data_IF_428315070843
#
_entry.id   IF_428315070843
#
_cell.length_a   1.000
_cell.length_b   1.000
_cell.length_c   1.000
_cell.angle_alpha   90.00
_cell.angle_beta   90.00
_cell.angle_gamma   90.00
#
_symmetry.space_group_name_H-M   'P 1'
#
loop_
_entity.id
_entity.type
_entity.pdbx_description
1 polymer ?
#
# COMPACT_ATOMS: atom_id res chain seq x y z
N UNK A 1 14.91 -25.94 30.62
CA UNK A 1 14.17 -25.46 30.14
C UNK A 1 12.01 -25.72 30.06
N UNK A 2 11.16 -24.88 30.50
CA UNK A 2 10.26 -25.12 31.58
C UNK A 2 8.91 -25.33 30.58
N UNK A 3 8.92 -26.80 30.52
CA UNK A 3 7.58 -27.61 30.41
C UNK A 3 6.48 -26.72 31.13
N UNK A 4 5.81 -25.80 30.64
CA UNK A 4 4.62 -25.43 31.39
C UNK A 4 3.33 -26.65 31.00
N UNK A 5 2.69 -27.15 31.99
CA UNK A 5 1.62 -27.62 31.78
C UNK A 5 0.47 -27.15 31.92
N UNK A 6 0.09 -27.49 30.52
CA UNK A 6 -1.59 -26.72 30.15
C UNK A 6 -2.44 -28.00 31.59
N UNK A 7 -2.62 -26.69 32.15
CA UNK A 7 -3.89 -27.74 33.51
C UNK A 7 -4.97 -26.42 32.93
N UNK A 8 -5.91 -27.59 32.00
CA UNK A 8 -7.55 -27.54 31.80
C UNK A 8 -8.08 -27.59 33.23
N UNK A 9 -8.51 -26.05 34.02
CA UNK A 9 -9.66 -26.03 35.08
C UNK A 9 -11.31 -24.97 34.45
N UNK A 10 -11.48 -26.24 34.59
CA UNK A 10 -13.04 -26.31 35.04
C UNK A 10 -13.56 -24.65 35.10
N UNK A 11 -14.83 -24.94 34.14
CA UNK A 11 -15.92 -23.75 33.98
C UNK A 11 -16.67 -24.98 35.12
N UNK A 12 -17.05 -24.01 35.91
CA UNK A 12 -18.35 -24.31 36.04
C UNK A 12 -19.20 -23.13 37.28
N UNK A 13 -20.20 -22.29 36.77
CA UNK A 13 -21.33 -21.07 37.76
C UNK A 13 -20.20 -20.22 38.71
N UNK A 14 -20.95 -18.98 38.80
CA UNK A 14 -20.91 -18.38 39.66
C UNK A 14 -21.50 -16.25 39.14
N UNK A 15 -22.37 -16.11 39.40
CA UNK A 15 -22.76 -14.79 39.24
C UNK A 15 -22.60 -14.08 39.36
N UNK A 16 -22.20 -12.87 38.93
CA UNK A 16 -22.47 -11.52 39.46
C UNK A 16 -21.48 -11.08 39.97
N UNK A 17 -20.30 -10.02 39.80
CA UNK A 17 -19.89 -8.74 40.52
C UNK A 17 -19.66 -7.63 39.34
N UNK A 18 -19.93 -7.11 39.02
CA UNK A 18 -18.71 -6.00 37.78
C UNK A 18 -17.88 -5.36 38.46
N UNK A 19 -16.76 -5.29 37.95
CA UNK A 19 -15.42 -4.29 38.44
C UNK A 19 -14.31 -4.33 37.25
N UNK A 20 -13.90 -3.63 36.45
CA UNK A 20 -12.90 -2.51 36.04
C UNK A 20 -12.00 -3.38 35.21
N UNK A 21 -12.10 -3.18 33.67
CA UNK A 21 -10.95 -2.91 33.06
C UNK A 21 -9.59 -3.79 33.00
N UNK A 22 -9.10 -4.57 32.47
CA UNK A 22 -7.77 -5.12 32.05
C UNK A 22 -8.20 -6.38 31.44
N UNK A 23 -8.26 -6.96 30.50
CA UNK A 23 -7.63 -7.03 29.36
C UNK A 23 -6.33 -6.96 29.60
N UNK A 24 -5.10 -7.98 30.22
CA UNK A 24 -4.06 -7.60 29.54
C UNK A 24 -3.80 -8.07 28.58
N UNK A 25 -3.26 -7.12 27.41
CA UNK A 25 -2.88 -6.39 26.32
C UNK A 25 -1.72 -7.48 26.24
N UNK A 26 -1.58 -8.99 26.28
CA UNK A 26 -0.52 -9.70 25.68
C UNK A 26 0.09 -9.00 24.45
N UNK A 27 0.24 -8.30 24.92
CA UNK A 27 1.56 -7.41 24.62
C UNK A 27 2.24 -8.13 23.03
N UNK A 28 1.86 -8.51 22.06
CA UNK A 28 1.59 -8.37 20.62
C UNK A 28 1.48 -7.25 20.16
N UNK A 29 3.02 -6.52 20.62
CA UNK A 29 3.53 -5.08 20.08
C UNK A 29 3.84 -6.02 18.50
N UNK A 30 3.13 -5.38 17.45
CA UNK A 30 3.07 -5.70 15.98
C UNK A 30 4.25 -5.39 15.79
N UNK A 31 4.74 -6.54 15.68
CA UNK A 31 5.89 -6.90 14.83
C UNK A 31 5.29 -7.60 13.71
N UNK A 32 4.24 -7.00 12.97
CA UNK A 32 2.97 -6.99 11.83
C UNK A 32 2.92 -5.80 11.03
N UNK A 33 3.97 -5.60 10.02
CA UNK A 33 4.30 -5.25 9.04
C UNK A 33 4.18 -3.52 9.20
N UNK A 34 5.55 -2.76 9.30
CA UNK A 34 5.97 -1.57 9.17
C UNK A 34 5.20 -1.41 7.52
N UNK A 35 4.35 -0.45 6.54
CA UNK A 35 3.84 0.15 6.13
C UNK A 35 4.72 0.72 5.43
N UNK A 36 4.83 0.72 4.08
CA UNK A 36 5.79 1.32 3.31
C UNK A 36 5.24 1.80 1.88
N UNK A 37 5.37 3.23 1.51
CA UNK A 37 4.48 4.14 0.40
C UNK A 37 5.12 3.64 -0.93
N UNK A 38 4.61 3.70 -1.92
CA UNK A 38 4.54 3.28 -3.54
C UNK A 38 4.30 4.41 -4.08
N UNK A 39 5.50 5.06 -4.56
CA UNK A 39 5.60 6.35 -5.67
C UNK A 39 6.57 6.26 -6.56
N UNK A 40 6.54 7.34 -6.79
CA UNK A 40 7.43 7.33 -8.39
C UNK A 40 7.54 8.91 -8.71
N UNK A 41 7.74 8.76 -10.11
CA UNK A 41 7.75 10.23 -10.63
C UNK A 41 7.15 10.18 -12.70
N UNK A 42 6.34 10.87 -12.32
CA UNK A 42 6.13 11.26 -14.26
C UNK A 42 6.43 12.16 -15.16
N UNK A 43 6.79 12.01 -16.05
CA UNK A 43 7.09 12.99 -16.94
C UNK A 43 6.77 12.84 -18.23
N UNK A 44 6.93 14.01 -19.35
CA UNK A 44 6.34 13.89 -20.77
C UNK A 44 4.41 13.89 -20.65
N UNK A 45 4.08 14.38 -19.47
CA UNK A 45 2.61 14.40 -19.46
C UNK A 45 1.99 15.97 -20.11
N UNK A 46 1.27 15.58 -21.06
CA UNK A 46 0.66 16.67 -21.27
C UNK A 46 -0.08 17.67 -20.62
N UNK A 47 0.32 19.80 -20.42
CA UNK A 47 -0.76 20.00 -19.91
C UNK A 47 -2.51 19.88 -20.11
N UNK A 48 -2.87 20.20 -18.96
CA UNK A 48 -4.34 19.87 -19.04
C UNK A 48 -5.14 18.48 -19.27
N UNK A 49 -3.88 17.50 -19.17
CA UNK A 49 -4.75 16.06 -19.19
C UNK A 49 -4.12 15.62 -17.99
N UNK A 50 -5.42 14.80 -17.65
CA UNK A 50 -4.71 13.26 -16.65
C UNK A 50 -4.67 12.38 -16.72
N UNK A 51 -3.92 11.32 -16.44
CA UNK A 51 -3.18 10.04 -16.50
C UNK A 51 -4.03 9.45 -14.83
N UNK A 52 -4.98 8.03 -14.73
CA UNK A 52 -5.03 7.41 -13.64
C UNK A 52 -4.09 6.33 -13.34
N UNK A 53 -3.35 6.61 -12.76
CA UNK A 53 -2.43 4.95 -12.10
C UNK A 53 -3.19 3.95 -10.84
N UNK A 54 -2.91 2.82 -10.96
CA UNK A 54 -3.29 1.91 -9.92
C UNK A 54 -2.53 0.98 -9.51
N UNK A 55 -2.35 1.38 -8.43
CA UNK A 55 -1.51 0.53 -7.22
C UNK A 55 -2.45 -1.05 -7.10
N UNK A 56 -1.75 -2.50 -7.44
CA UNK A 56 -2.33 -3.34 -7.30
C UNK A 56 -4.11 -3.21 -7.93
N UNK A 57 -4.37 -2.78 -8.84
CA UNK A 57 -5.27 -2.97 -9.54
C UNK A 57 -6.33 -2.13 -8.99
N UNK A 58 -6.71 -1.38 -7.46
CA UNK A 58 -7.38 -0.90 -6.88
C UNK A 58 -6.90 0.40 -5.97
N UNK A 59 -5.64 0.71 -6.02
CA UNK A 59 -5.27 2.17 -5.15
C UNK A 59 -5.10 3.53 -6.53
N UNK A 60 -6.65 3.91 -6.92
CA UNK A 60 -6.43 4.92 -8.43
C UNK A 60 -5.54 6.57 -7.68
N UNK A 61 -4.70 6.29 -8.07
CA UNK A 61 -4.05 7.87 -8.40
C UNK A 61 -4.65 8.62 -9.75
N UNK A 62 -5.02 10.03 -9.79
CA UNK A 62 -4.93 11.05 -10.34
C UNK A 62 -3.89 11.61 -10.46
N UNK A 63 -3.52 11.60 -11.63
CA UNK A 63 -2.14 12.69 -11.91
C UNK A 63 -2.73 13.73 -13.34
N UNK A 64 -2.30 14.87 -12.88
CA UNK A 64 -2.43 15.96 -13.42
C UNK A 64 -1.15 16.83 -14.43
N UNK A 65 -0.39 16.86 -13.34
CA UNK A 65 0.89 17.26 -13.73
C UNK A 65 1.85 16.31 -13.73
N UNK A 66 3.23 16.90 -14.34
CA UNK A 66 4.62 16.14 -14.34
C UNK A 66 5.28 16.19 -12.98
N UNK A 67 6.21 15.53 -12.41
CA UNK A 67 6.38 15.23 -11.21
C UNK A 67 6.32 14.37 -10.39
N UNK A 68 6.42 14.34 -8.91
CA UNK A 68 6.78 13.02 -8.10
C UNK A 68 5.47 12.63 -8.03
N UNK A 69 5.14 11.51 -7.43
CA UNK A 69 4.04 10.84 -7.23
C UNK A 69 3.82 9.73 -5.95
N UNK A 70 3.06 9.74 -5.05
CA UNK A 70 2.92 8.84 -4.25
C UNK A 70 1.42 8.66 -4.01
N UNK A 71 0.96 6.98 -3.71
CA UNK A 71 -0.07 6.42 -3.54
C UNK A 71 -0.75 6.51 -2.21
N UNK A 72 -1.66 6.87 -1.75
CA UNK A 72 -2.23 6.98 0.00
C UNK A 72 -2.28 6.22 0.20
N UNK A 73 -2.65 4.34 -0.42
CA UNK A 73 -2.76 2.98 0.23
C UNK A 73 -1.57 2.83 0.25
N UNK A 74 -0.64 2.40 1.40
CA UNK A 74 0.93 1.73 1.76
C UNK A 74 0.74 0.11 1.48
N UNK A 75 1.72 -0.34 1.12
CA UNK A 75 1.65 -1.94 1.00
C UNK A 75 2.91 -2.37 2.36
N UNK A 76 2.11 -3.25 2.79
CA UNK A 76 2.53 -4.18 4.30
C UNK A 76 4.33 -4.28 3.96
N UNK A 77 5.29 -4.62 4.62
CA UNK A 77 6.58 -4.83 4.94
C UNK A 77 6.92 -6.34 4.14
N UNK A 78 7.42 -6.19 3.18
CA UNK A 78 7.70 -7.82 1.92
C UNK A 78 6.19 -8.01 1.05
N UNK A 79 5.38 -6.92 0.94
CA UNK A 79 3.94 -7.10 0.11
C UNK A 79 4.22 -6.69 -1.04
N UNK A 80 3.81 -7.03 -1.84
CA UNK A 80 3.80 -7.24 -3.43
C UNK A 80 3.01 -5.64 -3.63
N UNK A 81 4.03 -5.18 -5.21
CA UNK A 81 3.09 -3.52 -5.11
C UNK A 81 3.02 -4.15 -7.01
N UNK A 82 2.16 -3.22 -7.77
CA UNK A 82 2.26 -3.56 -9.30
C UNK A 82 1.06 -2.56 -9.54
N UNK A 83 1.97 -0.98 -9.83
CA UNK A 83 1.76 -0.20 -10.56
C UNK A 83 1.29 -0.12 -12.12
N UNK A 84 -0.20 -0.01 -12.49
CA UNK A 84 -0.41 -0.03 -13.86
C UNK A 84 -1.33 1.14 -14.37
N UNK A 85 -1.30 1.57 -15.37
CA UNK A 85 -1.85 2.40 -15.90
C UNK A 85 -3.69 2.05 -15.93
N UNK A 86 -4.53 2.79 -15.16
CA UNK A 86 -5.76 2.79 -15.15
C UNK A 86 -6.46 3.24 -16.28
N UNK A 87 -6.33 4.38 -16.41
CA UNK A 87 -6.85 5.51 -17.99
C UNK A 87 -5.81 6.19 -18.67
N UNK A 88 -5.58 6.26 -19.46
CA UNK A 88 -4.52 6.72 -20.11
C UNK A 88 -5.23 8.01 -20.79
N UNK A 89 -4.32 9.16 -20.67
CA UNK A 89 -4.79 10.76 -21.38
C UNK A 89 -5.22 10.63 -22.50
N UNK A 90 -5.98 11.43 -22.98
CA UNK A 90 -7.04 11.49 -24.37
C UNK A 90 -5.69 11.80 -25.37
N UNK A 91 -4.43 12.39 -25.21
CA UNK A 91 -3.85 13.37 -26.51
C UNK A 91 -2.29 12.50 -25.63
N UNK A 92 -1.93 11.18 -25.10
CA UNK A 92 -0.46 10.89 -25.17
C UNK A 92 -0.64 9.39 -24.33
N UNK A 93 0.29 8.73 -24.74
CA UNK A 93 0.64 7.57 -24.49
C UNK A 93 1.71 7.43 -23.52
N UNK A 94 1.51 6.77 -22.33
CA UNK A 94 1.71 6.65 -20.72
C UNK A 94 2.57 5.52 -20.89
N UNK A 95 3.79 5.02 -20.15
CA UNK A 95 4.32 4.04 -19.90
C UNK A 95 5.21 3.45 -18.59
N UNK A 96 4.73 2.61 -17.91
CA UNK A 96 5.40 2.57 -16.65
C UNK A 96 6.67 1.85 -16.43
N UNK A 97 7.45 2.05 -15.93
CA UNK A 97 8.72 0.93 -15.69
C UNK A 97 9.33 1.00 -14.57
N UNK A 98 9.79 0.23 -14.00
CA UNK A 98 9.62 -0.33 -12.91
C UNK A 98 8.40 -0.18 -11.38
N UNK A 99 7.70 -0.87 -11.96
CA UNK A 99 5.69 -0.44 -12.34
C UNK A 99 5.81 -1.61 -11.26
N UNK A 100 6.62 -2.79 -11.27
CA UNK A 100 6.16 -4.18 -9.98
C UNK A 100 7.70 -4.56 -8.77
N UNK A 101 6.96 -5.11 -8.07
CA UNK A 101 7.96 -5.44 -7.07
C UNK A 101 7.76 -5.80 -5.97
N UNK A 102 8.73 -6.32 -4.78
CA UNK A 102 7.96 -6.36 -3.22
C UNK A 102 8.74 -5.39 -2.49
N UNK A 103 7.79 -4.79 -1.59
CA UNK A 103 8.35 -3.33 -1.05
C UNK A 103 9.13 -3.92 -0.05
N UNK A 104 10.12 -3.50 0.32
CA UNK A 104 11.06 -3.94 1.15
C UNK A 104 11.72 -2.31 1.83
N UNK A 105 11.18 -1.58 1.63
CA UNK A 105 11.77 -0.30 2.10
C UNK A 105 10.12 1.03 0.95
N UNK A 106 10.38 2.15 1.32
CA UNK A 106 9.64 3.06 0.58
C UNK A 106 10.01 3.13 -0.98
N UNK A 107 9.22 3.13 -1.81
CA UNK A 107 9.32 2.41 -3.32
C UNK A 107 9.65 3.86 -3.75
N UNK A 108 10.20 4.82 -4.67
CA UNK A 108 10.11 6.15 -5.17
C UNK A 108 10.37 5.65 -6.80
N UNK A 109 10.94 4.34 -6.94
CA UNK A 109 11.45 4.57 -8.17
C UNK A 109 10.73 3.61 -9.00
N UNK A 110 9.62 4.12 -9.00
CA UNK A 110 8.42 3.81 -10.34
C UNK A 110 8.56 5.07 -11.10
N UNK A 111 9.16 4.77 -12.34
CA UNK A 111 9.11 5.61 -13.52
C UNK A 111 7.61 5.10 -14.73
N UNK A 112 7.33 6.71 -14.64
CA UNK A 112 5.94 7.15 -15.84
C UNK A 112 6.60 8.04 -16.80
N UNK A 113 6.58 7.35 -18.14
CA UNK A 113 6.84 8.37 -18.88
C UNK A 113 5.80 8.23 -19.98
N UNK A 114 5.45 9.61 -20.71
CA UNK A 114 4.28 9.61 -21.04
C UNK A 114 4.82 10.42 -22.86
N UNK A 115 4.56 10.16 -23.76
CA UNK A 115 4.47 10.87 -25.27
C UNK A 115 3.33 10.89 -25.95
N UNK A 116 3.36 12.59 -26.38
CA UNK A 116 2.01 13.10 -26.79
C UNK A 116 2.04 12.12 -28.59
N UNK A 117 0.48 11.40 -28.32
CA UNK A 117 0.12 10.81 -29.51
C UNK A 117 -0.05 11.47 -30.94
N UNK A 118 0.62 11.62 -31.63
CA UNK A 118 1.14 12.64 -32.79
C UNK A 118 2.05 14.33 -32.78
N UNK A 119 3.37 13.92 -31.77
CA UNK A 119 4.48 14.43 -32.03
C UNK A 119 5.41 13.46 -33.01
N UNK A 120 5.32 13.50 -34.08
CA UNK A 120 6.42 13.00 -34.88
C UNK A 120 7.10 14.14 -36.18
#
# INVERSE_FOLDING_TARGET
MTSARVTFSRCLAGTALCLLAGACDVGFVAVIGSTLSIGGTVTGLPANQSLVLLDNGRDALTITANGPFVFAATVPFNGGYTVTIGTQPSSASCAVSNGSGIATADVTSVVVTCQPVGSA
#
